data_IF_898195468054
#
_entry.id   IF_898195468054
#
_cell.length_a   1.000
_cell.length_b   1.000
_cell.length_c   1.000
_cell.angle_alpha   90.00
_cell.angle_beta   90.00
_cell.angle_gamma   90.00
#
_symmetry.space_group_name_H-M   'P 1'
#
loop_
_entity.id
_entity.type
_entity.pdbx_description
1 polymer ?
#
# COMPACT_ATOMS: atom_id res chain seq x y z
N UNK A 1 -3.08 -37.39 1.28
CA UNK A 1 -3.12 -36.04 1.47
C UNK A 1 -2.44 -35.66 0.59
N UNK A 2 -2.38 -34.66 -1.22
CA UNK A 2 -1.97 -34.46 -2.24
C UNK A 2 -1.26 -33.18 -1.79
N UNK A 3 -0.06 -33.00 -2.76
CA UNK A 3 0.64 -32.04 -2.50
C UNK A 3 0.26 -30.80 -2.57
N UNK A 4 -0.68 -30.84 -3.55
CA UNK A 4 -1.39 -29.11 -4.01
C UNK A 4 -2.12 -28.86 -2.56
N UNK A 5 -2.77 -29.59 -1.59
CA UNK A 5 -3.30 -28.91 -0.40
C UNK A 5 -2.41 -28.50 0.79
N UNK A 6 -1.56 -28.58 0.39
CA UNK A 6 -0.25 -28.08 0.80
C UNK A 6 0.14 -26.77 0.46
N UNK A 7 0.26 -26.22 -0.99
CA UNK A 7 0.63 -25.46 -1.85
C UNK A 7 -0.28 -24.32 -1.03
N UNK A 8 -1.41 -24.68 -1.13
CA UNK A 8 -3.07 -23.61 -0.78
C UNK A 8 -2.53 -23.33 0.41
N UNK A 9 -2.49 -23.85 1.37
CA UNK A 9 -2.24 -24.26 3.13
C UNK A 9 -0.96 -23.18 3.23
N UNK A 10 -0.05 -23.51 3.22
CA UNK A 10 1.08 -22.57 2.83
C UNK A 10 0.77 -21.35 2.25
N UNK A 11 0.44 -20.74 1.33
CA UNK A 11 -0.35 -19.26 0.80
C UNK A 11 -1.09 -18.77 2.17
N UNK A 12 -2.07 -19.92 2.62
CA UNK A 12 -2.85 -18.84 3.30
C UNK A 12 -2.54 -18.45 4.60
N UNK A 13 -1.46 -19.46 4.93
CA UNK A 13 -0.61 -19.06 6.59
C UNK A 13 -0.02 -17.87 6.02
N UNK A 14 0.87 -18.04 4.46
CA UNK A 14 1.80 -16.10 4.34
C UNK A 14 1.08 -15.15 4.44
N UNK A 15 -0.34 -15.22 3.87
CA UNK A 15 -1.29 -14.36 3.53
C UNK A 15 -1.88 -13.74 5.05
N UNK A 16 -2.00 -14.61 5.77
CA UNK A 16 -2.97 -14.15 7.19
C UNK A 16 -0.84 -13.87 8.32
N UNK A 17 -0.45 -14.34 7.58
CA UNK A 17 1.53 -13.64 8.08
C UNK A 17 1.17 -11.66 7.58
N UNK A 18 1.08 -11.54 6.80
CA UNK A 18 1.36 -10.21 6.04
C UNK A 18 0.23 -9.69 6.53
N UNK A 19 -0.89 -9.94 6.54
CA UNK A 19 -2.09 -9.08 7.32
C UNK A 19 -1.75 -8.84 8.41
N UNK A 20 -0.89 -9.73 9.62
CA UNK A 20 -0.78 -8.85 11.00
C UNK A 20 0.11 -8.15 10.79
N UNK A 21 1.02 -8.52 10.05
CA UNK A 21 2.29 -7.40 9.49
C UNK A 21 1.82 -6.29 9.41
N UNK A 22 0.91 -5.79 8.42
CA UNK A 22 0.45 -4.11 8.11
C UNK A 22 -0.50 -3.80 9.59
N UNK A 23 -1.04 -4.74 10.14
CA UNK A 23 -1.88 -4.01 11.14
C UNK A 23 -0.83 -3.55 12.34
N UNK A 24 0.13 -4.25 12.33
CA UNK A 24 1.15 -3.90 13.07
C UNK A 24 2.20 -2.63 12.81
N UNK A 25 2.31 -2.63 11.42
CA UNK A 25 2.97 -1.18 11.10
C UNK A 25 2.51 -0.31 10.92
N UNK A 26 0.61 -0.04 10.63
CA UNK A 26 -0.43 0.84 10.74
C UNK A 26 -0.14 1.19 12.54
N UNK A 27 -0.27 0.36 13.31
CA UNK A 27 0.19 0.79 14.50
C UNK A 27 0.82 1.46 15.30
N UNK A 28 1.99 0.72 14.76
CA UNK A 28 3.44 1.87 15.03
C UNK A 28 3.64 2.82 14.27
N UNK A 29 3.10 3.58 13.15
CA UNK A 29 2.94 4.81 12.44
C UNK A 29 1.61 5.94 13.17
N UNK A 30 1.03 5.03 14.05
CA UNK A 30 0.35 5.96 14.71
C UNK A 30 0.85 6.19 15.80
N UNK A 31 1.94 5.33 16.30
CA UNK A 31 2.37 5.85 17.76
C UNK A 31 3.50 6.57 17.03
N UNK A 32 4.19 6.97 16.29
CA UNK A 32 5.06 7.67 15.98
C UNK A 32 4.40 8.89 15.28
N UNK A 33 3.02 9.17 15.08
CA UNK A 33 2.92 10.54 14.64
C UNK A 33 2.47 11.24 16.04
N UNK A 34 2.56 10.14 17.13
CA UNK A 34 2.48 11.17 18.55
C UNK A 34 3.23 11.62 18.79
N UNK A 35 4.63 11.47 18.49
CA UNK A 35 5.86 11.74 18.91
C UNK A 35 6.45 13.45 18.30
N UNK A 36 7.49 14.07 18.75
CA UNK A 36 7.92 14.98 18.42
C UNK A 36 8.91 15.22 16.91
N UNK A 37 8.57 16.51 16.28
CA UNK A 37 9.05 16.37 14.63
C UNK A 37 10.19 15.93 14.39
N UNK A 38 11.19 16.33 15.12
CA UNK A 38 12.57 15.92 14.52
C UNK A 38 12.85 14.13 14.45
N UNK A 39 12.73 13.47 15.57
CA UNK A 39 12.66 12.21 15.10
C UNK A 39 11.84 11.17 14.17
N UNK A 40 10.81 11.92 14.06
CA UNK A 40 9.83 11.56 12.94
C UNK A 40 9.44 11.20 11.61
N UNK A 41 10.24 12.07 11.01
CA UNK A 41 9.78 12.20 9.47
C UNK A 41 10.56 11.05 8.50
N UNK A 42 12.05 10.74 9.29
CA UNK A 42 12.74 9.49 8.40
C UNK A 42 11.51 8.01 8.83
N UNK A 43 11.47 7.81 10.01
CA UNK A 43 10.38 6.57 10.68
C UNK A 43 9.27 6.86 10.24
N UNK A 44 8.23 7.76 9.66
CA UNK A 44 7.09 7.91 8.84
C UNK A 44 7.27 7.24 7.59
N UNK A 45 7.72 7.76 6.74
CA UNK A 45 8.41 7.91 5.87
C UNK A 45 8.81 6.45 5.13
N UNK A 46 9.63 5.37 6.22
CA UNK A 46 9.89 4.31 6.65
C UNK A 46 8.61 3.14 6.34
N UNK A 47 7.54 3.57 7.59
CA UNK A 47 6.35 2.95 8.14
C UNK A 47 5.45 2.76 6.66
N UNK A 48 5.33 3.94 5.91
CA UNK A 48 4.96 4.06 4.62
C UNK A 48 5.24 3.52 3.64
N UNK A 49 6.86 2.76 3.33
CA UNK A 49 7.17 2.45 2.60
C UNK A 49 7.04 0.86 2.90
N UNK A 50 7.17 0.61 3.60
CA UNK A 50 7.06 -0.61 4.14
C UNK A 50 5.38 -1.22 4.22
N UNK A 51 5.01 -0.57 4.29
CA UNK A 51 3.65 -0.77 4.36
C UNK A 51 2.96 -1.44 2.70
N UNK A 52 3.56 0.03 2.07
CA UNK A 52 3.36 -0.20 0.39
C UNK A 52 3.86 -1.90 -0.43
N UNK A 53 5.58 -1.87 0.41
CA UNK A 53 5.81 -2.68 0.09
C UNK A 53 5.26 -4.44 0.19
N UNK A 54 4.44 -4.52 1.43
CA UNK A 54 3.57 -5.55 2.12
C UNK A 54 2.41 -5.75 1.36
N UNK A 55 1.86 -4.61 0.76
CA UNK A 55 0.77 -4.29 0.03
C UNK A 55 1.14 -5.05 -1.59
N UNK A 56 2.43 -5.06 -2.45
CA UNK A 56 2.61 -5.65 -3.62
C UNK A 56 2.77 -6.76 -3.23
N UNK A 57 3.03 -7.25 -1.64
CA UNK A 57 3.59 -8.78 -1.49
C UNK A 57 2.27 -9.27 -1.49
N UNK A 58 1.42 -8.57 -0.81
CA UNK A 58 0.28 -9.38 -0.24
C UNK A 58 -0.81 -9.72 -2.33
N UNK A 59 -0.96 -8.54 -3.14
CA UNK A 59 -1.20 -8.77 -4.23
C UNK A 59 -0.85 -10.59 -4.91
N UNK A 60 0.62 -10.08 -4.72
CA UNK A 60 1.31 -11.26 -6.00
C UNK A 60 0.60 -12.91 -4.97
N UNK A 61 0.65 -12.85 -3.29
CA UNK A 61 0.29 -14.04 -2.94
C UNK A 61 -1.55 -14.23 -3.17
N UNK A 62 -2.29 -13.12 -3.43
CA UNK A 62 -3.38 -13.37 -3.85
C UNK A 62 -3.46 -13.47 -5.42
N UNK A 63 -2.42 -13.68 -6.51
CA UNK A 63 -2.43 -14.02 -7.97
C UNK A 63 -2.71 -12.54 -8.70
N UNK A 64 -2.70 -11.32 -8.04
CA UNK A 64 -2.39 -10.36 -8.94
C UNK A 64 -0.70 -9.98 -9.21
N UNK A 65 -0.49 -8.80 -10.04
CA UNK A 65 0.77 -8.55 -10.53
C UNK A 65 0.82 -7.66 -10.02
N UNK A 66 2.16 -6.82 -9.45
CA UNK A 66 2.28 -4.85 -9.35
C UNK A 66 1.71 -4.46 -10.45
N UNK A 67 1.78 -4.44 -11.55
CA UNK A 67 1.28 -4.15 -12.59
C UNK A 67 -0.02 -3.86 -12.88
N UNK A 68 -0.93 -4.97 -12.29
CA UNK A 68 -2.08 -4.80 -12.41
C UNK A 68 -2.86 -3.92 -11.46
N UNK A 69 -1.83 -3.93 -10.31
CA UNK A 69 -2.00 -2.96 -8.68
C UNK A 69 -2.09 -1.59 -9.40
N UNK A 70 -0.57 -1.48 -10.03
CA UNK A 70 -0.37 0.08 -10.51
C UNK A 70 -1.73 0.38 -11.53
N UNK A 71 -1.88 -0.39 -12.25
CA UNK A 71 -2.68 0.26 -13.57
C UNK A 71 -4.27 0.71 -12.69
N UNK A 72 -4.54 -0.09 -11.62
CA UNK A 72 -5.98 0.70 -10.74
C UNK A 72 -5.28 1.18 -10.32
N UNK A 73 -4.54 1.99 -9.65
CA UNK A 73 -4.07 2.77 -8.42
C UNK A 73 -4.34 3.94 -9.84
N UNK A 74 -3.51 4.12 -10.75
CA UNK A 74 -3.46 5.00 -12.06
C UNK A 74 -5.53 5.04 -12.02
N UNK A 75 -6.18 3.94 -12.77
CA UNK A 75 -7.09 4.39 -13.19
C UNK A 75 -8.32 5.27 -11.84
N UNK A 76 -7.80 4.39 -10.33
CA UNK A 76 -8.40 5.42 -8.92
C UNK A 76 -8.41 6.62 -8.72
N UNK A 77 -7.09 7.02 -9.23
CA UNK A 77 -6.69 8.08 -9.13
C UNK A 77 -7.15 9.29 -10.12
N UNK A 78 -7.68 8.58 -11.26
CA UNK A 78 -8.68 9.50 -12.38
C UNK A 78 -9.52 9.67 -12.23
N UNK A 79 -10.41 9.12 -11.59
CA UNK A 79 -11.47 8.52 -11.00
C UNK A 79 -11.73 9.96 -10.16
N UNK A 80 -11.04 9.80 -9.17
CA UNK A 80 -10.96 11.01 -7.77
C UNK A 80 -10.80 12.19 -8.18
N UNK A 81 -9.90 13.01 -9.16
CA UNK A 81 -9.75 14.02 -9.59
C UNK A 81 -10.77 14.16 -10.71
N UNK A 82 -11.24 13.18 -11.56
CA UNK A 82 -12.91 13.89 -12.51
C UNK A 82 -13.72 14.05 -11.08
N UNK A 83 -13.72 13.52 -10.39
CA UNK A 83 -14.96 13.31 -9.25
C UNK A 83 -14.66 14.44 -8.34
N UNK A 84 -13.45 15.21 -8.04
CA UNK A 84 -13.28 15.99 -7.23
C UNK A 84 -13.38 15.70 -5.91
N UNK A 85 -12.85 14.68 -5.54
CA UNK A 85 -12.79 14.16 -4.27
C UNK A 85 -12.09 15.10 -3.24
N UNK A 86 -12.27 14.99 -2.32
CA UNK A 86 -11.26 15.73 -0.89
C UNK A 86 -10.27 16.18 -1.22
N UNK A 87 -9.64 14.75 -1.32
CA UNK A 87 -8.27 15.52 -1.22
C UNK A 87 -7.49 16.04 -2.58
N UNK A 88 -8.38 15.87 -3.86
CA UNK A 88 -8.08 16.63 -5.10
C UNK A 88 -8.62 18.24 -4.64
N UNK A 89 -9.97 18.26 -4.00
CA UNK A 89 -10.11 19.69 -3.55
C UNK A 89 -8.77 20.53 -2.62
N UNK A 90 -8.60 19.70 -1.70
CA UNK A 90 -7.98 20.23 -1.02
C UNK A 90 -5.70 19.90 -1.63
N UNK A 91 -5.59 20.96 -2.52
CA UNK A 91 -4.46 20.99 -2.89
C UNK A 91 -3.82 20.08 -4.17
N UNK A 92 -5.02 19.62 -4.60
CA UNK A 92 -4.80 18.86 -5.57
C UNK A 92 -3.60 17.34 -5.72
N UNK A 93 -3.87 16.88 -4.60
CA UNK A 93 -2.95 15.64 -4.12
C UNK A 93 -3.23 14.49 -4.83
N UNK A 94 -4.17 14.13 -5.49
CA UNK A 94 -4.20 12.89 -6.27
C UNK A 94 -3.20 13.31 -7.86
N UNK A 95 -3.88 14.43 -8.08
CA UNK A 95 -3.08 14.82 -9.68
C UNK A 95 -1.52 14.83 -9.12
N UNK A 96 -1.00 15.81 -8.29
CA UNK A 96 0.72 15.58 -7.73
C UNK A 96 1.16 13.98 -7.74
N UNK A 97 0.23 12.55 -7.37
CA UNK A 97 0.81 11.44 -6.94
C UNK A 97 0.26 10.90 -8.88
N UNK A 98 -0.57 11.05 -9.49
CA UNK A 98 -0.96 10.74 -10.41
C UNK A 98 0.64 11.08 -11.35
N UNK A 99 0.93 12.35 -11.16
CA UNK A 99 1.83 12.63 -12.14
C UNK A 99 3.35 12.05 -11.66
N UNK A 100 3.54 12.19 -10.30
CA UNK A 100 4.69 11.25 -9.76
C UNK A 100 4.36 9.81 -10.40
N UNK A 101 3.76 9.02 -10.06
CA UNK A 101 3.46 7.39 -10.81
C UNK A 101 3.68 7.77 -12.50
N UNK A 102 3.24 8.64 -13.29
CA UNK A 102 3.91 8.52 -14.47
C UNK A 102 4.69 9.01 -14.63
N UNK A 103 5.70 9.47 -14.51
CA UNK A 103 6.98 9.66 -14.38
C UNK A 103 8.08 8.52 -14.31
N UNK A 104 7.40 7.51 -13.50
CA UNK A 104 8.39 6.32 -13.24
C UNK A 104 8.62 5.11 -14.54
N UNK A 105 8.39 5.60 -15.58
CA UNK A 105 8.08 5.28 -16.71
C UNK A 105 10.10 4.81 -17.78
#
# INVERSE_FOLDING_TARGET
>A
MKKDDFNIMGDIKIIEEIKAQIICILGELFLILTKGTNVVKNSVVDCIASLIILLYVLADKLGYSAIEVDENIKKSLKVGIVEEDELEKKGNNLTKLFNHLKERR
#
